data_IF_419261450830
#
_entry.id   IF_419261450830
#
_cell.length_a   1.000
_cell.length_b   1.000
_cell.length_c   1.000
_cell.angle_alpha   90.00
_cell.angle_beta   90.00
_cell.angle_gamma   90.00
#
_symmetry.space_group_name_H-M   'P 1'
#
loop_
_entity.id
_entity.type
_entity.pdbx_description
1 polymer ?
#
# COMPACT_ATOMS: atom_id res chain seq x y z
N UNK A 1 -29.23 25.74 20.70
CA UNK A 1 -29.43 24.98 19.69
C UNK A 1 -28.70 23.77 19.51
N UNK A 2 -28.79 22.43 19.57
CA UNK A 2 -27.85 20.98 18.96
C UNK A 2 -27.90 21.13 18.12
N UNK A 3 -26.10 21.20 18.19
CA UNK A 3 -25.33 21.36 16.90
C UNK A 3 -25.54 19.67 16.46
N UNK A 4 -25.62 19.77 15.20
CA UNK A 4 -26.04 18.55 13.97
C UNK A 4 -24.08 18.10 13.40
N UNK A 5 -24.06 17.31 13.63
CA UNK A 5 -22.57 16.97 12.67
C UNK A 5 -22.77 15.84 12.35
N UNK A 6 -22.00 15.61 10.66
CA UNK A 6 -21.64 14.96 9.41
C UNK A 6 -21.16 12.97 10.61
N UNK A 7 -21.36 12.15 10.13
CA UNK A 7 -20.66 10.77 10.31
C UNK A 7 -19.02 11.12 10.51
N UNK A 8 -18.35 11.55 9.40
CA UNK A 8 -17.24 11.90 9.21
C UNK A 8 -16.28 12.95 10.21
N UNK A 9 -17.38 13.70 10.55
CA UNK A 9 -16.96 14.80 11.80
C UNK A 9 -17.03 14.33 12.92
N UNK A 10 -18.23 13.69 13.28
CA UNK A 10 -18.19 12.43 14.57
C UNK A 10 -16.72 11.50 14.64
N UNK A 11 -16.72 10.86 13.66
CA UNK A 11 -15.48 9.76 13.68
C UNK A 11 -14.20 10.66 14.19
N UNK A 12 -13.98 11.56 13.24
CA UNK A 12 -12.87 12.56 13.58
C UNK A 12 -12.55 12.85 14.80
N UNK A 13 -13.58 13.39 15.49
CA UNK A 13 -13.77 13.91 16.74
C UNK A 13 -13.27 12.72 18.02
N UNK A 14 -13.90 11.58 17.83
CA UNK A 14 -13.66 10.39 18.71
C UNK A 14 -12.55 9.79 18.36
N UNK A 15 -11.31 9.95 17.35
CA UNK A 15 -10.10 9.22 16.67
C UNK A 15 -10.58 7.72 16.80
N UNK A 16 -11.58 7.43 16.14
CA UNK A 16 -12.10 6.14 15.32
C UNK A 16 -12.04 5.95 13.86
N UNK A 17 -11.62 4.43 13.57
CA UNK A 17 -11.78 4.50 12.26
C UNK A 17 -13.13 4.68 11.58
N UNK A 18 -13.12 4.44 10.43
CA UNK A 18 -14.68 4.76 9.39
C UNK A 18 -15.44 3.41 9.94
N UNK A 19 -14.95 2.39 9.70
CA UNK A 19 -15.13 0.59 9.87
C UNK A 19 -15.81 0.54 11.37
N UNK A 20 -14.92 1.10 12.34
CA UNK A 20 -15.56 1.02 14.05
C UNK A 20 -16.60 1.71 13.80
N UNK A 21 -16.60 2.68 13.71
CA UNK A 21 -17.72 4.55 13.97
C UNK A 21 -19.17 3.62 13.28
N UNK A 22 -18.91 2.75 11.88
CA UNK A 22 -20.16 2.30 10.89
C UNK A 22 -20.47 1.46 12.02
N UNK A 23 -19.63 -0.10 12.41
CA UNK A 23 -20.40 -0.89 12.95
C UNK A 23 -21.08 -0.25 14.70
N UNK A 24 -20.47 0.79 15.15
CA UNK A 24 -21.03 1.07 16.45
C UNK A 24 -22.74 1.96 15.83
N UNK A 25 -22.51 2.66 14.80
CA UNK A 25 -23.85 3.13 14.54
C UNK A 25 -25.02 1.98 14.70
N UNK A 26 -24.72 0.39 13.73
CA UNK A 26 -25.73 -0.13 13.43
C UNK A 26 -25.68 -0.80 14.40
N UNK A 27 -24.83 -0.92 15.57
CA UNK A 27 -25.26 -1.92 16.82
C UNK A 27 -25.61 -0.28 17.84
N UNK A 28 -25.99 0.67 17.44
CA UNK A 28 -27.08 1.42 18.58
C UNK A 28 -26.00 2.08 19.69
N UNK A 29 -24.57 1.70 19.10
CA UNK A 29 -23.76 2.59 20.35
C UNK A 29 -23.86 4.26 20.42
N UNK A 30 -24.66 4.85 19.45
CA UNK A 30 -24.88 6.20 19.06
C UNK A 30 -26.01 5.90 18.47
N UNK A 31 -26.66 7.25 18.85
CA UNK A 31 -28.28 7.79 17.56
C UNK A 31 -27.87 8.22 16.82
N UNK A 32 -28.13 8.31 15.53
CA UNK A 32 -27.98 9.24 14.28
C UNK A 32 -29.32 9.32 13.48
N UNK A 33 -29.56 10.05 12.47
CA UNK A 33 -30.45 10.39 11.74
C UNK A 33 -30.26 9.72 9.85
N UNK A 34 -31.19 9.22 9.49
CA UNK A 34 -30.43 8.01 7.96
C UNK A 34 -31.25 9.70 7.09
N UNK A 35 -30.43 10.49 6.49
CA UNK A 35 -31.30 11.24 5.80
C UNK A 35 -31.00 10.89 4.05
N UNK A 36 -31.11 9.65 3.94
CA UNK A 36 -31.08 8.71 2.99
C UNK A 36 -29.90 9.12 1.31
N UNK A 37 -29.22 10.22 1.97
CA UNK A 37 -28.26 10.56 1.06
C UNK A 37 -26.76 9.47 0.86
N UNK A 38 -26.74 9.14 -0.54
CA UNK A 38 -25.17 8.37 -0.57
C UNK A 38 -23.93 9.09 0.08
N UNK A 39 -23.96 10.41 0.18
CA UNK A 39 -22.48 10.99 0.56
C UNK A 39 -22.65 11.39 1.92
N UNK A 40 -23.56 11.88 2.21
CA UNK A 40 -23.62 12.34 3.85
C UNK A 40 -24.97 12.14 4.46
N UNK A 41 -24.99 10.54 4.31
CA UNK A 41 -26.39 9.39 5.39
C UNK A 41 -27.02 9.82 6.84
N UNK A 42 -25.32 9.93 7.29
CA UNK A 42 -25.98 10.15 8.90
C UNK A 42 -25.37 11.13 9.42
N UNK A 43 -26.16 11.76 9.87
CA UNK A 43 -26.27 13.25 10.95
C UNK A 43 -26.73 12.65 12.37
N UNK A 44 -25.49 13.22 13.02
CA UNK A 44 -25.49 12.86 14.60
C UNK A 44 -25.48 14.27 15.39
N UNK A 45 -26.42 14.13 16.82
CA UNK A 45 -26.16 15.32 17.69
C UNK A 45 -24.40 15.14 18.28
N UNK A 46 -23.85 16.92 18.35
CA UNK A 46 -22.49 16.67 19.23
C UNK A 46 -22.71 16.28 20.51
N UNK A 47 -23.77 16.74 21.38
CA UNK A 47 -23.89 16.12 22.26
C UNK A 47 -24.25 14.54 22.75
N UNK A 48 -24.54 13.61 21.39
CA UNK A 48 -24.47 12.66 21.64
C UNK A 48 -23.03 11.68 21.41
N UNK A 49 -22.59 12.39 20.85
CA UNK A 49 -20.67 12.25 20.14
C UNK A 49 -19.93 12.15 21.54
N UNK A 50 -20.23 13.30 22.27
CA UNK A 50 -19.93 14.07 23.53
C UNK A 50 -19.49 12.62 24.20
N UNK A 51 -21.14 12.34 24.50
CA UNK A 51 -21.21 11.45 25.84
C UNK A 51 -20.74 10.17 25.40
N UNK A 52 -21.14 9.56 24.13
CA UNK A 52 -20.32 8.69 23.78
C UNK A 52 -18.95 8.83 24.33
N UNK A 53 -18.19 10.21 23.71
CA UNK A 53 -16.58 9.92 23.90
C UNK A 53 -16.22 9.78 25.57
N UNK A 54 -16.68 10.39 26.55
CA UNK A 54 -16.75 10.14 27.50
C UNK A 54 -17.31 8.90 28.18
N UNK A 55 -18.53 8.03 27.45
CA UNK A 55 -18.33 6.99 27.86
C UNK A 55 -17.45 6.02 27.56
N UNK A 56 -16.38 6.09 26.48
CA UNK A 56 -15.60 4.91 26.04
C UNK A 56 -13.92 5.35 26.70
N UNK A 57 -14.55 6.65 27.85
CA UNK A 57 -13.26 7.02 28.92
C UNK A 57 -13.34 6.35 30.21
N UNK A 58 -14.73 6.09 30.38
CA UNK A 58 -15.15 6.41 32.21
C UNK A 58 -15.42 4.54 31.44
N UNK A 59 -15.95 3.81 30.74
CA UNK A 59 -16.38 2.34 30.38
C UNK A 59 -15.82 1.81 29.44
N UNK A 60 -14.52 1.50 28.99
CA UNK A 60 -13.57 1.10 28.32
C UNK A 60 -14.32 -0.43 28.32
N UNK A 61 -14.50 -1.11 29.01
CA UNK A 61 -14.82 -2.48 29.36
C UNK A 61 -15.84 -2.92 28.31
N UNK A 62 -16.86 -1.90 28.25
CA UNK A 62 -17.98 -1.95 26.87
C UNK A 62 -17.51 -1.50 25.95
N UNK A 63 -16.28 -1.41 25.45
CA UNK A 63 -15.88 -1.33 24.08
C UNK A 63 -14.71 -2.27 24.23
N UNK A 64 -14.40 -3.37 24.95
CA UNK A 64 -13.28 -4.34 24.82
C UNK A 64 -13.36 -4.74 23.45
N UNK A 65 -14.70 -5.38 23.48
CA UNK A 65 -15.15 -6.50 22.26
C UNK A 65 -14.83 -5.76 20.99
N UNK A 66 -14.61 -4.57 20.45
CA UNK A 66 -13.89 -3.72 19.67
C UNK A 66 -13.08 -3.43 19.20
N UNK A 67 -12.24 -3.82 20.32
CA UNK A 67 -10.66 -3.60 20.43
C UNK A 67 -9.54 -4.54 19.78
N UNK A 68 -9.00 -4.57 18.59
CA UNK A 68 -8.45 -5.21 17.97
C UNK A 68 -9.41 -5.70 16.39
N UNK A 69 -10.44 -5.50 16.74
CA UNK A 69 -11.66 -6.05 15.75
C UNK A 69 -11.32 -5.25 14.50
N UNK A 70 -11.12 -4.50 14.37
CA UNK A 70 -11.13 -3.55 13.33
C UNK A 70 -9.75 -2.55 12.98
N UNK A 71 -8.93 -2.92 13.51
CA UNK A 71 -7.30 -3.02 13.49
C UNK A 71 -7.37 -4.46 12.26
N UNK A 72 -6.95 -3.59 11.14
CA UNK A 72 -6.43 -4.60 9.76
C UNK A 72 -5.32 -5.40 10.54
N UNK A 73 -5.40 -5.97 10.78
CA UNK A 73 -4.63 -7.42 10.81
C UNK A 73 -5.08 -7.69 9.76
N UNK A 74 -4.46 -7.78 8.30
CA UNK A 74 -4.37 -8.38 7.12
C UNK A 74 -3.30 -9.15 7.83
N UNK A 75 -4.37 -10.36 7.71
CA UNK A 75 -3.77 -11.61 7.69
C UNK A 75 -3.34 -12.63 6.51
N UNK A 76 -2.50 -11.41 6.00
CA UNK A 76 -2.02 -11.70 4.46
C UNK A 76 -0.91 -13.30 5.43
N UNK A 77 -1.14 -14.17 4.34
CA UNK A 77 -0.16 -14.73 4.79
C UNK A 77 1.56 -14.28 5.10
N UNK A 78 2.55 -15.00 5.37
CA UNK A 78 3.77 -14.27 5.52
C UNK A 78 4.41 -14.11 3.62
N UNK A 79 4.55 -13.09 3.03
CA UNK A 79 4.75 -13.41 1.76
C UNK A 79 6.22 -14.06 1.95
N UNK A 80 6.52 -15.11 1.48
CA UNK A 80 7.48 -16.01 1.41
C UNK A 80 8.59 -14.83 1.18
N UNK A 81 9.60 -14.57 2.25
CA UNK A 81 10.64 -13.87 2.03
C UNK A 81 11.82 -14.60 1.30
N UNK A 82 11.87 -14.35 -0.01
CA UNK A 82 12.86 -14.80 -0.70
C UNK A 82 14.17 -14.39 -0.65
N UNK A 83 15.07 -15.08 0.47
CA UNK A 83 16.39 -14.86 1.36
C UNK A 83 17.48 -15.30 -0.38
N UNK A 84 18.11 -14.22 -0.64
CA UNK A 84 19.12 -14.95 -1.80
C UNK A 84 20.50 -14.28 -0.66
N UNK A 85 21.58 -14.91 -1.66
CA UNK A 85 23.06 -14.87 -1.34
C UNK A 85 23.46 -14.11 -2.02
N UNK A 86 24.42 -13.69 -1.92
CA UNK A 86 25.59 -12.58 -3.07
C UNK A 86 25.36 -12.91 -4.09
N UNK A 87 25.71 -14.71 -4.38
CA UNK A 87 26.12 -15.25 -5.23
C UNK A 87 24.73 -15.30 -6.30
N UNK A 88 23.39 -15.30 -5.53
CA UNK A 88 22.73 -15.65 -6.26
C UNK A 88 22.16 -13.90 -7.45
N UNK A 89 22.44 -13.10 -5.92
CA UNK A 89 21.83 -11.73 -6.50
C UNK A 89 22.81 -11.63 -7.87
N UNK A 90 23.84 -11.83 -7.41
CA UNK A 90 24.83 -11.75 -8.94
C UNK A 90 23.82 -12.46 -10.20
N UNK A 91 23.90 -13.88 -10.08
CA UNK A 91 22.89 -14.62 -10.98
C UNK A 91 21.85 -14.07 -11.79
N UNK A 92 21.29 -13.48 -10.88
CA UNK A 92 19.81 -13.02 -10.67
C UNK A 92 19.83 -11.78 -11.62
N UNK A 93 20.86 -11.21 -11.51
CA UNK A 93 20.79 -9.50 -12.09
C UNK A 93 21.59 -10.38 -13.71
N UNK A 94 22.49 -10.91 -14.26
CA UNK A 94 22.96 -11.37 -14.87
C UNK A 94 21.80 -12.14 -15.87
N UNK A 95 20.98 -12.63 -15.42
CA UNK A 95 19.70 -13.19 -15.35
C UNK A 95 18.61 -12.19 -16.12
N UNK A 96 18.26 -11.39 -15.21
CA UNK A 96 17.54 -10.35 -16.11
C UNK A 96 18.10 -9.51 -16.92
N UNK A 97 19.21 -9.15 -17.05
CA UNK A 97 20.27 -8.18 -18.02
C UNK A 97 19.82 -9.19 -19.32
N UNK A 98 19.99 -10.53 -19.32
CA UNK A 98 19.75 -11.51 -20.68
C UNK A 98 18.71 -10.96 -21.05
N UNK A 99 17.53 -11.46 -20.19
CA UNK A 99 15.98 -11.60 -20.83
C UNK A 99 16.05 -9.81 -20.94
N UNK A 100 16.90 -8.75 -20.94
CA UNK A 100 16.19 -7.52 -21.11
C UNK A 100 17.92 -6.62 -22.48
N UNK A 101 17.68 -7.92 -22.96
CA UNK A 101 19.32 -7.38 -23.86
C UNK A 101 18.07 -6.67 -24.93
N UNK A 102 17.13 -7.10 -25.70
CA UNK A 102 16.53 -6.66 -26.73
C UNK A 102 15.78 -5.44 -26.28
N UNK A 103 16.17 -4.71 -25.13
CA UNK A 103 15.70 -2.97 -24.58
C UNK A 103 16.86 -2.41 -24.58
N UNK A 104 16.45 -1.06 -25.36
CA UNK A 104 17.44 0.17 -25.01
C UNK A 104 17.81 0.14 -23.26
N UNK A 105 19.38 0.64 -23.47
CA UNK A 105 19.94 1.24 -21.96
C UNK A 105 19.65 2.11 -22.07
N UNK A 106 18.27 3.00 -22.25
CA UNK A 106 17.77 4.14 -21.52
C UNK A 106 16.47 4.09 -21.80
N UNK A 107 15.33 3.56 -20.78
CA UNK A 107 14.17 3.05 -20.78
C UNK A 107 13.19 4.15 -20.53
N UNK A 108 12.34 4.20 -21.50
CA UNK A 108 11.03 5.01 -21.29
C UNK A 108 10.70 4.58 -19.92
N UNK A 109 9.95 6.20 -19.39
CA UNK A 109 9.16 4.97 -18.13
C UNK A 109 8.11 4.23 -18.57
N UNK A 110 7.35 4.87 -19.32
CA UNK A 110 6.39 3.37 -19.96
C UNK A 110 7.02 2.07 -19.91
N UNK A 111 8.00 1.93 -20.57
CA UNK A 111 8.71 0.76 -21.15
C UNK A 111 9.32 -0.05 -19.67
N UNK A 112 10.04 0.93 -18.59
CA UNK A 112 10.11 0.35 -17.69
C UNK A 112 8.66 0.01 -16.30
N UNK A 113 7.74 0.70 -16.50
CA UNK A 113 6.61 0.25 -16.26
C UNK A 113 6.12 -1.05 -16.49
N UNK A 114 5.95 -1.50 -17.72
CA UNK A 114 5.70 -2.84 -18.66
C UNK A 114 6.65 -3.80 -18.09
N UNK A 115 7.93 -3.64 -18.18
CA UNK A 115 8.85 -4.72 -17.86
C UNK A 115 8.80 -4.98 -15.64
N UNK A 116 8.85 -3.71 -15.62
CA UNK A 116 9.18 -4.15 -13.97
C UNK A 116 7.68 -4.61 -12.99
N UNK A 117 6.20 -3.87 -13.44
CA UNK A 117 5.01 -3.85 -12.68
C UNK A 117 4.85 -3.03 -12.32
N UNK A 118 5.80 -2.15 -11.68
CA UNK A 118 5.22 -0.94 -11.34
C UNK A 118 4.61 0.32 -12.04
N UNK A 119 4.01 0.84 -11.52
CA UNK A 119 3.22 2.07 -11.90
C UNK A 119 4.63 3.26 -12.26
N UNK A 120 4.24 4.02 -13.27
CA UNK A 120 4.84 5.29 -13.93
C UNK A 120 5.51 6.15 -12.51
N UNK A 121 4.72 6.08 -12.21
CA UNK A 121 4.24 7.42 -10.76
C UNK A 121 5.29 6.48 -9.61
N UNK A 122 5.11 5.24 -9.60
CA UNK A 122 6.26 4.71 -9.04
C UNK A 122 7.63 4.98 -9.23
N UNK A 123 7.88 4.56 -10.16
CA UNK A 123 9.23 5.01 -10.80
C UNK A 123 10.05 6.09 -10.85
N UNK A 124 8.99 7.19 -11.35
CA UNK A 124 9.91 8.52 -11.27
C UNK A 124 9.78 9.01 -10.01
N UNK A 125 9.09 8.41 -8.46
CA UNK A 125 9.36 9.00 -7.54
C UNK A 125 10.87 8.34 -6.93
N UNK A 126 10.83 7.16 -7.44
CA UNK A 126 11.97 6.36 -7.09
C UNK A 126 13.10 7.32 -7.79
N UNK A 127 13.33 7.18 -9.25
CA UNK A 127 14.21 8.26 -9.74
C UNK A 127 14.59 9.53 -8.78
N UNK A 128 13.51 10.10 -8.62
CA UNK A 128 13.73 11.58 -7.34
C UNK A 128 13.94 11.26 -6.40
N UNK A 129 14.20 10.07 -5.67
CA UNK A 129 14.93 9.64 -4.82
C UNK A 129 16.40 9.27 -4.53
N UNK A 130 16.81 9.33 -6.04
CA UNK A 130 17.84 8.65 -6.03
C UNK A 130 17.79 6.78 -5.86
N UNK A 131 16.98 6.62 -5.77
CA UNK A 131 17.39 4.88 -5.50
C UNK A 131 17.56 4.03 -6.77
N UNK A 132 17.58 4.15 -8.04
CA UNK A 132 18.01 4.39 -9.32
C UNK A 132 18.48 5.35 -10.36
N UNK A 133 19.66 5.64 -11.19
CA UNK A 133 19.57 6.47 -12.28
C UNK A 133 18.46 6.60 -12.89
N UNK A 134 18.15 7.91 -13.45
CA UNK A 134 17.46 8.56 -14.45
C UNK A 134 17.26 9.91 -14.21
N UNK A 135 17.02 10.14 -15.95
CA UNK A 135 17.35 11.68 -16.35
C UNK A 135 15.89 12.21 -16.86
N UNK A 136 15.30 13.39 -16.51
CA UNK A 136 14.70 14.08 -17.63
C UNK A 136 15.19 14.44 -18.68
N UNK A 137 14.74 14.34 -19.71
CA UNK A 137 14.95 14.53 -21.24
C UNK A 137 14.10 14.90 -22.03
N UNK A 138 13.79 16.04 -22.45
CA UNK A 138 12.36 16.47 -23.62
C UNK A 138 10.94 16.18 -23.23
N UNK A 139 11.28 16.63 -21.32
CA UNK A 139 9.97 15.88 -20.53
C UNK A 139 9.80 14.59 -20.50
N UNK A 140 10.27 13.99 -21.23
CA UNK A 140 10.13 12.40 -20.70
C UNK A 140 11.30 11.60 -19.36
N UNK A 141 11.02 11.05 -18.77
CA UNK A 141 11.77 10.13 -18.08
C UNK A 141 12.48 9.27 -18.42
N UNK A 142 13.53 9.16 -18.80
CA UNK A 142 14.75 7.87 -19.07
C UNK A 142 15.13 7.38 -17.75
N UNK A 143 14.86 6.19 -17.57
CA UNK A 143 15.80 5.35 -16.61
C UNK A 143 16.88 4.32 -16.71
N UNK A 144 17.94 4.28 -16.37
CA UNK A 144 18.89 3.53 -16.55
C UNK A 144 18.43 2.26 -16.80
N UNK A 145 18.83 1.34 -17.23
CA UNK A 145 18.36 -0.03 -17.40
C UNK A 145 19.23 -0.88 -16.48
N UNK A 146 20.36 -0.69 -16.37
CA UNK A 146 21.53 -1.58 -15.66
C UNK A 146 21.41 -0.85 -14.24
N UNK A 147 21.15 0.38 -13.58
CA UNK A 147 20.30 1.06 -12.50
C UNK A 147 19.51 0.61 -12.53
N UNK A 148 18.53 0.00 -12.91
CA UNK A 148 16.88 -0.37 -12.42
C UNK A 148 17.25 -1.59 -12.40
N UNK A 149 18.34 -2.48 -12.92
CA UNK A 149 18.15 -4.19 -12.46
C UNK A 149 19.06 -4.16 -11.10
N UNK A 150 19.90 -3.19 -11.06
CA UNK A 150 20.69 -3.03 -9.76
C UNK A 150 19.85 -3.05 -8.26
N UNK A 151 18.36 -1.66 -8.58
CA UNK A 151 17.68 -1.92 -7.65
C UNK A 151 16.71 -2.99 -7.79
N UNK A 152 15.97 -3.87 -8.42
CA UNK A 152 15.28 -4.62 -8.46
C UNK A 152 15.98 -6.33 -7.89
N UNK A 153 17.23 -6.09 -8.06
CA UNK A 153 18.31 -7.58 -7.60
C UNK A 153 18.99 -7.16 -6.09
N UNK A 154 18.25 -5.73 -5.37
CA UNK A 154 18.69 -5.57 -3.95
C UNK A 154 18.33 -6.31 -3.37
N UNK A 155 18.78 -6.98 -2.22
CA UNK A 155 18.21 -7.94 -1.31
C UNK A 155 16.81 -7.19 -0.59
N UNK A 156 16.79 -6.42 -0.14
CA UNK A 156 15.84 -5.54 0.27
C UNK A 156 14.58 -5.45 -0.73
N UNK A 157 14.96 -5.26 -1.91
CA UNK A 157 13.78 -5.15 -2.43
C UNK A 157 13.39 -6.40 -3.16
N UNK A 158 14.32 -7.58 -3.63
CA UNK A 158 13.42 -9.04 -3.73
C UNK A 158 12.60 -9.37 -2.60
N UNK A 159 12.97 -8.98 -1.57
CA UNK A 159 12.57 -9.49 -0.14
C UNK A 159 10.54 -9.21 -0.54
N UNK A 160 10.46 -7.95 -0.76
CA UNK A 160 9.47 -7.21 -0.92
C UNK A 160 8.54 -7.20 -2.20
N UNK A 161 9.41 -8.20 -3.27
CA UNK A 161 8.16 -8.56 -5.04
C UNK A 161 7.36 -8.63 -4.35
N UNK A 162 6.32 -7.46 -5.06
CA UNK A 162 5.05 -7.28 -5.27
C UNK A 162 4.35 -7.73 -6.26
N UNK A 163 4.80 -7.18 -7.34
CA UNK A 163 4.60 -6.94 -8.80
C UNK A 163 4.29 -8.53 -9.40
N UNK A 164 3.62 -8.98 -10.19
CA UNK A 164 3.30 -9.57 -10.95
C UNK A 164 4.69 -10.22 -12.44
N UNK A 165 5.41 -8.98 -12.84
CA UNK A 165 6.14 -9.19 -13.67
C UNK A 165 7.58 -9.75 -12.80
N UNK A 166 7.33 -9.22 -11.75
CA UNK A 166 8.94 -9.80 -11.42
C UNK A 166 8.69 -11.04 -10.44
N UNK A 167 7.78 -11.78 -9.98
CA UNK A 167 7.30 -12.59 -9.70
C UNK A 167 7.46 -13.69 -10.62
N UNK A 168 7.43 -13.64 -12.08
CA UNK A 168 7.41 -14.26 -13.32
C UNK A 168 9.09 -14.09 -13.23
N UNK A 169 9.60 -13.16 -13.53
CA UNK A 169 10.96 -13.06 -13.64
C UNK A 169 11.97 -13.84 -12.55
N UNK A 170 11.71 -14.31 -11.04
CA UNK A 170 12.43 -14.98 -10.24
C UNK A 170 11.69 -16.37 -10.37
N UNK A 171 10.53 -16.37 -10.84
CA UNK A 171 10.32 -18.10 -11.48
C UNK A 171 11.25 -18.49 -12.48
N UNK A 172 11.14 -17.61 -13.60
CA UNK A 172 12.35 -18.21 -14.66
C UNK A 172 13.65 -18.46 -14.44
N UNK A 173 14.15 -17.07 -13.20
CA UNK A 173 15.68 -17.50 -12.77
C UNK A 173 15.67 -19.07 -12.08
N UNK A 174 14.85 -19.46 -10.96
CA UNK A 174 14.63 -20.42 -10.57
C UNK A 174 14.73 -21.71 -11.77
N UNK A 175 14.23 -21.94 -12.42
CA UNK A 175 13.90 -22.40 -13.61
C UNK A 175 15.54 -22.95 -14.31
N UNK A 176 16.07 -21.99 -14.88
CA UNK A 176 17.21 -21.82 -15.49
C UNK A 176 18.25 -22.30 -14.84
N UNK A 177 17.76 -22.02 -13.17
CA UNK A 177 19.56 -22.84 -12.04
C UNK A 177 18.79 -23.98 -11.78
N UNK A 178 17.89 -24.64 -12.05
CA UNK A 178 17.30 -26.32 -12.05
C UNK A 178 18.07 -27.51 -13.27
N UNK A 179 18.59 -26.90 -14.61
CA UNK A 179 19.14 -27.08 -15.59
C UNK A 179 21.00 -26.72 -15.87
#
# INVERSE_FOLDING_TARGET
MEQIISADAARAYLHISKRKFLYMLQNGYIRYEDNGNKTHRYSLRMCDVEALRQEMIDHPERFADLNGRFTAQRNKPPTPTVVLSQEEVKKLREYITKCWNKHPDALPSKLAANLTGLTVGTLNRHVSRGNFFGAVIGGKVLISKQSLIGYLTAPDVVRKVTTVQMKKLLAGYKRAGKQ
#
